data_IF_659561466785
#
_entry.id   IF_659561466785
#
_cell.length_a   1.000
_cell.length_b   1.000
_cell.length_c   1.000
_cell.angle_alpha   90.00
_cell.angle_beta   90.00
_cell.angle_gamma   90.00
#
_symmetry.space_group_name_H-M   'P 1'
#
loop_
_entity.id
_entity.type
_entity.pdbx_description
1 polymer ?
#
# COMPACT_ATOMS: atom_id res chain seq x y z
N UNK A 1 10.88 -16.85 -20.28
CA UNK A 1 11.12 -16.28 -18.98
C UNK A 1 11.97 -15.34 -19.40
N UNK A 2 13.03 -15.35 -19.70
CA UNK A 2 13.72 -14.07 -19.70
C UNK A 2 13.19 -12.76 -20.29
N UNK A 3 12.04 -12.37 -20.90
CA UNK A 3 11.50 -11.48 -21.25
C UNK A 3 10.77 -10.88 -19.74
N UNK A 4 10.03 -11.50 -18.85
CA UNK A 4 9.41 -10.96 -17.63
C UNK A 4 10.62 -10.76 -16.25
N UNK A 5 11.69 -10.61 -16.54
CA UNK A 5 12.80 -10.10 -15.57
C UNK A 5 12.70 -8.96 -14.95
N UNK A 6 12.34 -7.87 -15.72
CA UNK A 6 12.47 -6.66 -15.33
C UNK A 6 10.87 -6.77 -13.93
N UNK A 7 10.20 -6.95 -14.52
CA UNK A 7 8.66 -7.01 -13.62
C UNK A 7 9.35 -7.61 -12.37
N UNK A 8 10.02 -8.65 -12.72
CA UNK A 8 9.86 -9.22 -11.44
C UNK A 8 10.89 -8.66 -10.72
N UNK A 9 12.14 -7.98 -11.10
CA UNK A 9 12.75 -7.04 -10.27
C UNK A 9 12.09 -6.13 -9.89
N UNK A 10 10.78 -5.49 -10.18
CA UNK A 10 10.10 -4.29 -9.77
C UNK A 10 9.43 -4.49 -8.65
N UNK A 11 8.82 -5.87 -8.70
CA UNK A 11 7.68 -6.67 -7.64
C UNK A 11 9.14 -6.75 -6.24
N UNK A 12 10.36 -7.02 -6.37
CA UNK A 12 11.32 -7.28 -5.19
C UNK A 12 11.62 -5.82 -4.70
N UNK A 13 11.73 -4.53 -5.91
CA UNK A 13 12.17 -3.54 -5.66
C UNK A 13 10.90 -3.08 -4.49
N UNK A 14 9.68 -3.10 -5.27
CA UNK A 14 8.15 -2.78 -4.07
C UNK A 14 8.59 -3.17 -3.01
N UNK A 15 8.32 -4.50 -2.85
CA UNK A 15 8.62 -5.47 -1.54
C UNK A 15 9.42 -4.94 -0.31
N UNK A 16 11.02 -4.46 -1.18
CA UNK A 16 11.85 -4.32 -0.38
C UNK A 16 11.80 -2.77 0.18
N UNK A 17 11.18 -2.24 -0.25
CA UNK A 17 10.65 -0.36 0.13
C UNK A 17 9.64 -0.74 0.92
N UNK A 18 8.74 -1.48 0.99
CA UNK A 18 7.79 -1.67 2.06
C UNK A 18 8.38 -2.35 3.06
N UNK A 19 9.01 -3.30 3.33
CA UNK A 19 9.73 -3.71 3.92
C UNK A 19 10.57 -2.77 5.16
N UNK A 20 11.60 -1.72 3.93
CA UNK A 20 12.31 -0.42 4.50
C UNK A 20 11.26 0.52 5.10
N UNK A 21 9.84 1.07 5.04
CA UNK A 21 9.16 1.52 5.84
C UNK A 21 8.91 1.26 6.63
N UNK A 22 8.36 0.42 6.74
CA UNK A 22 7.33 -0.57 7.60
C UNK A 22 8.54 -1.13 8.73
N UNK A 23 10.06 -1.38 8.50
CA UNK A 23 10.62 -1.97 9.60
C UNK A 23 11.68 -0.82 9.94
N UNK A 24 11.51 -0.04 9.08
CA UNK A 24 12.82 1.33 9.66
C UNK A 24 12.33 2.16 9.75
N UNK A 25 11.14 3.06 8.46
CA UNK A 25 11.16 4.27 8.67
C UNK A 25 9.94 4.45 9.90
N UNK A 26 9.01 3.89 9.91
CA UNK A 26 7.59 3.51 10.70
C UNK A 26 7.87 3.75 12.31
N UNK A 27 8.64 2.54 12.17
CA UNK A 27 9.16 2.53 13.65
C UNK A 27 9.78 2.93 14.45
N UNK A 28 10.96 3.89 13.26
CA UNK A 28 11.85 5.55 13.53
C UNK A 28 10.42 6.64 14.27
N UNK A 29 9.34 7.15 13.59
CA UNK A 29 8.99 8.24 14.45
C UNK A 29 7.90 7.46 14.73
N UNK A 30 7.58 5.89 15.09
CA UNK A 30 6.44 5.54 16.23
C UNK A 30 7.54 5.90 17.59
N UNK A 31 8.96 5.80 18.03
CA UNK A 31 9.71 6.34 18.81
C UNK A 31 9.51 7.61 19.64
N UNK A 32 9.49 8.18 18.45
CA UNK A 32 9.86 10.01 18.96
C UNK A 32 8.13 10.24 19.66
N UNK A 33 7.41 9.79 18.85
CA UNK A 33 5.61 9.49 19.79
C UNK A 33 5.39 8.69 20.95
N UNK A 34 6.21 7.85 21.72
CA UNK A 34 6.19 7.45 22.60
C UNK A 34 5.60 5.34 22.32
N UNK A 35 6.29 5.23 21.17
CA UNK A 35 6.15 3.99 21.24
C UNK A 35 4.67 3.63 19.81
N UNK A 36 3.92 4.97 19.53
CA UNK A 36 2.50 5.13 19.10
C UNK A 36 2.47 4.24 17.89
N UNK A 37 1.57 3.60 17.22
CA UNK A 37 1.69 3.29 15.55
C UNK A 37 1.09 4.56 14.68
N UNK A 38 2.17 5.37 14.00
CA UNK A 38 1.44 5.98 12.73
C UNK A 38 -0.02 5.43 12.60
N UNK A 39 -0.44 6.34 11.38
CA UNK A 39 -2.16 6.13 10.60
C UNK A 39 -1.86 5.09 9.81
N UNK A 40 -0.66 5.08 8.82
CA UNK A 40 -0.35 4.06 8.21
C UNK A 40 -0.32 2.46 8.44
N UNK A 41 0.24 2.23 9.44
CA UNK A 41 0.03 1.02 10.54
C UNK A 41 -1.08 0.45 10.96
N UNK A 42 -2.40 0.82 10.68
CA UNK A 42 -3.82 1.38 11.45
C UNK A 42 -5.05 0.10 10.44
N UNK A 43 -4.66 -1.31 9.85
CA UNK A 43 -5.54 -1.23 8.96
C UNK A 43 -7.45 -0.76 8.72
N UNK A 44 -7.66 -0.85 10.16
CA UNK A 44 -8.77 -0.57 10.47
C UNK A 44 -9.26 1.22 10.76
N UNK A 45 -7.95 1.95 10.97
CA UNK A 45 -7.60 3.37 11.51
C UNK A 45 -7.44 3.40 13.00
N UNK A 46 -8.28 4.60 13.52
CA UNK A 46 -8.25 4.98 15.00
C UNK A 46 -9.66 5.71 15.10
N UNK A 47 -10.42 5.07 16.07
CA UNK A 47 -11.37 5.88 17.00
C UNK A 47 -10.99 7.43 17.05
N UNK A 48 -11.52 8.29 17.50
CA UNK A 48 -11.65 9.27 18.07
C UNK A 48 -10.65 10.36 18.96
N UNK A 49 -10.76 8.91 20.16
CA UNK A 49 -9.88 8.66 21.54
C UNK A 49 -8.47 8.57 20.62
N UNK A 50 -8.29 7.77 20.17
CA UNK A 50 -6.77 7.10 19.41
C UNK A 50 -6.46 8.00 18.60
N UNK A 51 -7.46 8.87 17.88
CA UNK A 51 -6.79 9.68 17.38
C UNK A 51 -6.16 11.29 17.67
N UNK A 52 -6.86 11.54 19.27
CA UNK A 52 -6.56 12.47 20.10
C UNK A 52 -5.53 12.08 20.52
N UNK A 53 -5.23 10.82 21.06
CA UNK A 53 -3.83 10.84 21.73
C UNK A 53 -2.46 10.73 20.94
N UNK A 54 -2.76 10.37 19.45
CA UNK A 54 -1.95 10.26 18.51
C UNK A 54 -1.80 12.11 18.25
N UNK A 55 -2.55 12.75 18.11
CA UNK A 55 -2.22 13.98 17.88
C UNK A 55 -1.81 14.83 19.10
N UNK A 56 -1.73 14.49 20.00
CA UNK A 56 -1.52 15.17 21.61
C UNK A 56 0.56 14.47 21.33
N UNK A 57 0.38 13.17 21.26
CA UNK A 57 2.10 12.82 21.09
C UNK A 57 2.36 13.53 20.31
N UNK A 58 2.31 13.69 18.77
CA UNK A 58 2.92 14.67 17.77
C UNK A 58 3.31 16.06 18.55
N UNK A 59 1.77 16.87 18.91
CA UNK A 59 2.04 17.87 18.95
C UNK A 59 3.24 18.25 20.69
N UNK A 60 3.03 17.38 21.43
CA UNK A 60 3.82 17.37 22.44
C UNK A 60 5.41 16.53 21.69
N UNK A 61 5.73 15.80 20.78
CA UNK A 61 7.31 15.72 20.25
C UNK A 61 7.56 17.18 19.71
N UNK A 62 6.89 17.71 19.10
CA UNK A 62 7.15 19.11 18.27
C UNK A 62 7.80 19.65 19.25
N UNK A 63 6.96 20.46 20.11
CA UNK A 63 7.17 21.34 21.14
C UNK A 63 8.86 21.23 21.72
N UNK A 64 9.36 19.61 22.25
CA UNK A 64 10.20 19.15 22.85
C UNK A 64 11.41 18.80 21.81
N UNK A 65 11.14 18.48 20.38
CA UNK A 65 11.84 18.69 19.24
C UNK A 65 12.65 19.84 19.00
N UNK A 66 12.07 21.54 18.85
CA UNK A 66 11.77 22.90 18.79
C UNK A 66 13.07 23.01 19.76
N UNK A 67 12.55 22.72 21.10
CA UNK A 67 13.33 23.27 22.68
C UNK A 67 14.95 22.41 22.37
N UNK A 68 14.86 20.87 21.63
CA UNK A 68 15.86 20.59 21.82
C UNK A 68 16.91 20.97 20.29
N UNK A 69 16.31 21.22 19.48
CA UNK A 69 17.07 21.73 18.25
C UNK A 69 17.28 20.02 17.62
N UNK A 70 16.23 19.64 17.43
CA UNK A 70 16.08 18.09 16.62
C UNK A 70 14.94 18.22 15.40
N UNK A 71 14.90 17.70 14.70
CA UNK A 71 13.62 16.93 14.03
C UNK A 71 12.49 16.50 14.74
N UNK A 72 11.11 16.60 14.24
CA UNK A 72 10.70 16.38 15.40
C UNK A 72 9.61 14.76 14.50
N UNK A 73 8.61 14.54 15.10
CA UNK A 73 8.03 13.02 14.81
C UNK A 73 7.23 13.52 13.32
N UNK A 74 6.59 15.18 13.78
CA UNK A 74 6.08 15.56 12.79
C UNK A 74 6.24 15.60 11.61
N UNK A 75 7.83 16.32 11.40
CA UNK A 75 8.24 16.50 10.27
C UNK A 75 8.91 15.09 9.58
N UNK A 76 9.66 14.33 10.33
CA UNK A 76 9.87 13.23 10.22
C UNK A 76 8.63 12.14 9.18
N UNK A 77 7.71 12.59 9.59
CA UNK A 77 6.06 12.11 8.80
C UNK A 77 5.81 12.72 7.53
N UNK A 78 6.00 13.81 7.87
CA UNK A 78 5.76 14.16 6.14
C UNK A 78 6.85 14.18 5.58
N UNK A 79 8.05 14.13 6.10
CA UNK A 79 9.40 13.51 4.63
C UNK A 79 9.37 11.63 4.25
N UNK A 80 8.46 11.05 5.19
CA UNK A 80 8.32 9.98 4.89
C UNK A 80 7.18 10.03 3.52
N UNK A 81 5.74 10.78 3.79
CA UNK A 81 4.78 10.81 2.63
C UNK A 81 5.52 11.45 1.44
N UNK A 82 6.31 12.30 1.56
CA UNK A 82 6.87 13.58 0.19
C UNK A 82 8.04 12.78 -0.37
N UNK A 83 8.64 11.60 0.60
CA UNK A 83 9.53 10.61 -0.25
C UNK A 83 9.10 9.28 -0.71
N UNK A 84 9.13 8.60 0.20
CA UNK A 84 9.05 6.98 0.40
C UNK A 84 7.48 6.44 0.13
N UNK A 85 6.76 7.40 0.48
CA UNK A 85 5.07 7.21 0.20
C UNK A 85 4.38 8.16 -0.97
N UNK A 86 5.96 8.83 -1.74
CA UNK A 86 5.38 9.12 -3.13
C UNK A 86 5.11 8.15 -4.11
N UNK A 87 6.82 7.45 -3.78
CA UNK A 87 7.23 6.64 -4.80
C UNK A 87 6.56 5.02 -4.69
N UNK A 88 6.23 4.67 -3.35
CA UNK A 88 5.46 3.33 -3.53
C UNK A 88 4.48 2.90 -3.43
N UNK A 89 3.52 3.83 -3.47
CA UNK A 89 1.87 3.62 -4.48
C UNK A 89 2.15 2.90 -5.68
N UNK A 90 2.44 3.93 -6.37
CA UNK A 90 2.71 3.89 -7.96
C UNK A 90 3.73 2.80 -8.29
N UNK A 91 4.87 2.11 -7.81
CA UNK A 91 5.63 1.05 -7.60
C UNK A 91 4.79 0.12 -7.45
N UNK A 92 3.79 -0.02 -6.33
CA UNK A 92 2.59 -1.31 -5.92
C UNK A 92 1.91 -1.58 -7.09
N UNK A 93 1.41 -0.51 -7.65
CA UNK A 93 0.41 -0.58 -8.40
C UNK A 93 0.60 -1.27 -9.78
N UNK A 94 2.10 -0.60 -10.22
CA UNK A 94 2.79 -1.18 -11.01
C UNK A 94 3.22 -3.09 -10.88
N UNK A 95 3.62 -3.13 -9.72
CA UNK A 95 3.92 -4.43 -9.37
C UNK A 95 2.60 -5.44 -9.59
N UNK A 96 1.57 -5.00 -9.09
CA UNK A 96 0.23 -5.57 -9.38
C UNK A 96 -0.37 -6.16 -10.66
N UNK A 97 -0.39 -4.91 -11.58
CA UNK A 97 -0.67 -5.23 -13.10
C UNK A 97 0.43 -5.84 -13.82
N UNK A 98 1.50 -5.68 -13.10
CA UNK A 98 2.71 -7.00 -13.69
C UNK A 98 2.37 -8.14 -13.36
N UNK A 99 1.87 -8.52 -11.87
CA UNK A 99 1.80 -9.99 -11.52
C UNK A 99 0.60 -10.56 -12.20
N UNK A 100 -0.69 -9.67 -12.65
CA UNK A 100 -1.91 -9.96 -12.96
C UNK A 100 -1.55 -10.32 -14.73
N UNK A 101 -0.86 -9.37 -15.19
CA UNK A 101 -0.09 -9.61 -16.55
C UNK A 101 0.49 -11.01 -16.92
N UNK A 102 1.34 -11.08 -15.88
CA UNK A 102 1.79 -12.33 -15.99
C UNK A 102 1.41 -13.80 -15.73
N UNK A 103 0.62 -13.68 -14.80
CA UNK A 103 -0.22 -14.57 -14.82
C UNK A 103 -1.43 -15.09 -16.02
N UNK A 104 -2.07 -13.66 -17.13
CA UNK A 104 -2.93 -14.09 -18.37
C UNK A 104 -1.72 -14.16 -18.94
N UNK A 105 -0.97 -13.38 -19.65
CA UNK A 105 -0.35 -13.27 -20.71
C UNK A 105 0.82 -14.01 -20.96
N UNK A 106 1.17 -15.57 -20.76
CA UNK A 106 2.42 -16.13 -21.50
C UNK A 106 2.64 -16.22 -22.74
N UNK A 107 3.22 -16.04 -23.10
CA UNK A 107 3.64 -16.44 -24.58
C UNK A 107 3.52 -17.97 -25.33
N UNK A 108 3.74 -18.82 -23.95
CA UNK A 108 4.00 -20.01 -24.76
C UNK A 108 2.49 -21.15 -24.73
N UNK A 109 1.42 -20.42 -24.15
CA UNK A 109 -0.11 -21.02 -24.22
C UNK A 109 -0.88 -19.71 -24.31
N UNK A 110 -1.54 -20.31 -25.60
CA UNK A 110 -2.25 -19.11 -25.38
C UNK A 110 -3.96 -19.38 -24.63
N UNK A 111 -4.39 -18.23 -24.38
CA UNK A 111 -6.04 -18.29 -23.31
C UNK A 111 -6.83 -18.63 -23.92
N UNK A 112 -7.60 -19.86 -23.40
CA UNK A 112 -8.77 -20.54 -24.30
C UNK A 112 -10.52 -19.46 -23.88
N UNK A 113 -10.47 -18.38 -23.32
CA UNK A 113 -11.37 -17.61 -22.63
C UNK A 113 -10.17 -16.41 -22.57
N UNK A 114 -10.27 -15.48 -23.51
CA UNK A 114 -9.60 -14.30 -23.58
C UNK A 114 -10.35 -12.94 -22.88
N UNK A 115 -11.48 -13.38 -23.42
CA UNK A 115 -12.39 -12.27 -22.92
C UNK A 115 -12.76 -12.06 -20.97
N UNK A 116 -12.36 -13.28 -20.52
CA UNK A 116 -12.44 -13.31 -18.93
C UNK A 116 -10.92 -13.08 -18.57
N UNK A 117 -10.02 -13.76 -19.00
CA UNK A 117 -8.77 -12.83 -18.94
C UNK A 117 -8.79 -11.59 -18.77
N UNK A 118 -9.15 -10.94 -19.74
CA UNK A 118 -9.14 -9.32 -20.24
C UNK A 118 -10.27 -8.43 -18.79
N UNK A 119 -10.92 -9.48 -18.36
CA UNK A 119 -11.87 -8.69 -17.29
C UNK A 119 -11.51 -8.64 -16.19
N UNK A 120 -10.60 -10.36 -15.93
CA UNK A 120 -9.74 -10.26 -14.49
C UNK A 120 -8.50 -9.12 -14.33
N UNK A 121 -7.74 -9.08 -15.34
CA UNK A 121 -6.82 -8.24 -15.67
C UNK A 121 -7.25 -6.87 -15.54
N UNK A 122 -8.76 -6.24 -15.98
CA UNK A 122 -9.28 -4.67 -15.60
C UNK A 122 -9.63 -4.51 -14.23
N UNK A 123 -10.17 -5.82 -13.67
CA UNK A 123 -10.39 -6.08 -12.78
C UNK A 123 -9.46 -6.01 -11.17
N UNK A 124 -8.21 -6.57 -11.80
CA UNK A 124 -6.50 -6.04 -10.88
C UNK A 124 -6.32 -4.90 -10.98
N UNK A 125 -6.38 -3.80 -12.51
CA UNK A 125 -6.10 -2.85 -12.41
C UNK A 125 -6.91 -1.59 -11.65
N UNK A 126 -8.16 -1.79 -11.99
CA UNK A 126 -9.41 -0.85 -11.12
C UNK A 126 -9.07 -0.97 -9.63
N UNK A 127 -8.69 -2.22 -8.73
CA UNK A 127 -8.45 -2.17 -7.62
C UNK A 127 -7.39 -1.56 -6.84
N UNK A 128 -6.22 -1.42 -8.37
CA UNK A 128 -5.09 -1.34 -7.93
C UNK A 128 -5.16 0.50 -7.79
N UNK A 129 -5.75 1.02 -8.70
CA UNK A 129 -5.82 2.57 -9.22
C UNK A 129 -6.57 3.19 -7.70
N UNK A 130 -7.69 2.33 -7.53
CA UNK A 130 -8.39 2.83 -6.50
C UNK A 130 -7.48 2.94 -5.12
N UNK A 131 -6.92 1.88 -4.80
CA UNK A 131 -5.52 1.63 -3.71
C UNK A 131 -4.99 2.90 -3.98
N UNK A 132 -4.57 3.21 -5.13
CA UNK A 132 -3.29 4.51 -5.32
C UNK A 132 -3.96 5.52 -4.57
N UNK A 133 -5.51 6.00 -5.35
CA UNK A 133 -6.15 6.95 -5.35
C UNK A 133 -6.73 7.50 -3.19
N UNK A 134 -6.75 5.88 -2.84
CA UNK A 134 -7.21 6.38 -1.34
C UNK A 134 -5.68 6.41 -0.79
N UNK A 135 -4.73 5.68 -0.96
CA UNK A 135 -3.14 6.00 0.06
C UNK A 135 -2.88 7.67 -0.64
N UNK A 136 -2.99 8.68 -2.00
CA UNK A 136 -2.71 9.78 -2.33
C UNK A 136 -3.22 10.56 -1.53
N UNK A 137 -4.66 10.46 -1.27
CA UNK A 137 -5.92 11.26 -0.73
C UNK A 137 -5.47 11.11 1.20
N UNK A 138 -5.07 9.79 1.42
CA UNK A 138 -5.09 9.39 2.54
C UNK A 138 -3.67 9.98 3.37
N UNK A 139 -2.40 10.03 2.83
CA UNK A 139 -1.57 10.89 3.38
C UNK A 139 -1.71 12.79 3.00
N UNK A 140 -2.27 12.80 2.12
CA UNK A 140 -2.94 14.56 1.99
C UNK A 140 -3.43 15.06 3.54
N UNK A 141 -4.21 14.07 3.53
CA UNK A 141 -5.38 14.18 5.08
C UNK A 141 -4.41 14.59 6.33
N UNK A 142 -3.66 12.99 6.22
CA UNK A 142 -3.14 12.91 7.03
C UNK A 142 -2.02 14.45 7.88
N UNK A 143 -1.34 14.60 6.70
CA UNK A 143 -0.77 15.75 6.46
C UNK A 143 -0.93 16.86 6.89
N UNK A 144 -2.14 17.33 6.42
CA UNK A 144 -3.36 17.79 6.81
C UNK A 144 -3.45 18.14 8.53
N UNK A 145 -3.76 16.74 9.18
CA UNK A 145 -3.76 17.06 10.70
C UNK A 145 -2.52 16.84 11.11
N UNK A 146 -1.56 15.34 10.89
CA UNK A 146 -0.53 15.91 11.97
C UNK A 146 0.88 16.76 11.26
N UNK A 147 0.73 17.45 10.07
CA UNK A 147 2.04 18.35 9.97
C UNK A 147 2.30 19.40 10.70
N UNK A 148 3.35 20.03 11.46
CA UNK A 148 4.03 20.88 12.43
C UNK A 148 2.88 21.84 12.62
N UNK A 149 2.31 22.77 11.20
CA UNK A 149 1.75 23.82 11.27
C UNK A 149 -0.12 23.59 12.04
N UNK A 150 -0.41 21.86 11.77
CA UNK A 150 -1.78 21.76 12.03
C UNK A 150 -1.82 21.55 13.26
N UNK A 151 -0.57 21.01 13.89
CA UNK A 151 -0.81 20.70 15.78
C UNK A 151 -0.48 22.05 16.40
N UNK A 152 -0.48 23.17 15.75
CA UNK A 152 -0.89 24.44 16.65
C UNK A 152 -2.30 24.87 16.52
N UNK A 153 -2.95 24.08 15.92
CA UNK A 153 -4.67 24.09 15.73
C UNK A 153 -5.51 22.91 16.54
N UNK A 154 -6.51 22.77 16.67
CA UNK A 154 -7.18 22.15 16.93
C UNK A 154 -7.62 20.66 16.38
N UNK A 155 -7.34 19.78 16.67
CA UNK A 155 -8.16 18.33 15.94
C UNK A 155 -9.20 18.71 14.89
N UNK A 156 -9.18 18.53 13.90
CA UNK A 156 -10.00 18.21 12.74
C UNK A 156 -11.00 16.80 13.47
N UNK A 157 -12.00 17.04 14.08
CA UNK A 157 -12.21 15.34 14.00
C UNK A 157 -13.11 14.41 12.79
N UNK A 158 -13.80 15.70 11.69
CA UNK A 158 -14.19 15.30 10.60
C UNK A 158 -13.10 14.39 9.83
N UNK A 159 -11.88 14.92 9.50
CA UNK A 159 -10.87 14.22 8.97
C UNK A 159 -9.87 13.19 9.78
N UNK A 160 -10.69 12.88 10.53
CA UNK A 160 -10.59 11.39 11.80
C UNK A 160 -11.49 10.26 11.01
N UNK A 161 -12.33 10.45 10.29
CA UNK A 161 -13.38 9.93 9.95
C UNK A 161 -12.59 9.38 8.18
N UNK A 162 -12.60 10.45 7.89
CA UNK A 162 -12.17 10.73 6.07
C UNK A 162 -10.96 9.40 6.17
N UNK A 163 -9.97 9.90 7.03
CA UNK A 163 -8.34 9.12 7.53
C UNK A 163 -9.03 7.35 7.39
N UNK A 164 -9.55 6.94 8.27
CA UNK A 164 -10.58 6.19 8.96
C UNK A 164 -10.89 5.33 7.21
N UNK A 165 -11.93 5.69 6.77
CA UNK A 165 -12.16 5.32 5.36
C UNK A 165 -11.71 5.22 4.82
N UNK A 166 -10.35 5.91 4.15
CA UNK A 166 -9.35 5.71 3.18
C UNK A 166 -8.39 4.79 3.42
N UNK A 167 -8.30 4.52 4.86
CA UNK A 167 -7.22 3.67 5.10
C UNK A 167 -7.24 2.59 4.83
N UNK A 168 -9.24 2.32 5.61
CA UNK A 168 -9.82 1.14 5.21
C UNK A 168 -9.55 0.27 3.78
N UNK A 169 -10.23 1.62 2.77
CA UNK A 169 -10.18 1.83 1.31
C UNK A 169 -8.97 0.81 0.82
N UNK A 170 -7.83 1.66 1.44
CA UNK A 170 -6.92 1.29 0.62
C UNK A 170 -6.00 -0.42 0.87
N UNK A 171 -6.45 -0.63 2.25
CA UNK A 171 -6.19 -2.55 2.59
C UNK A 171 -7.25 -3.07 2.01
N UNK A 172 -7.77 -2.70 1.99
CA UNK A 172 -9.55 -3.74 1.41
C UNK A 172 -8.81 -3.55 -0.15
N UNK A 173 -9.00 -2.79 -1.01
CA UNK A 173 -8.62 -2.96 -2.26
C UNK A 173 -7.20 -3.94 -2.84
N UNK A 174 -6.19 -3.31 -1.80
CA UNK A 174 -4.87 -4.19 -2.51
C UNK A 174 -5.23 -5.80 -1.66
N UNK A 175 -5.96 -5.99 -0.70
CA UNK A 175 -6.06 -6.96 -0.59
C UNK A 175 -6.83 -7.95 -1.58
N UNK A 176 -7.93 -7.50 -1.93
CA UNK A 176 -9.22 -7.97 -3.22
C UNK A 176 -8.15 -8.09 -3.98
N UNK A 177 -7.33 -6.97 -4.83
CA UNK A 177 -6.20 -7.20 -5.89
C UNK A 177 -5.64 -8.67 -5.93
N UNK A 178 -4.60 -8.68 -4.99
CA UNK A 178 -3.55 -10.07 -4.15
C UNK A 178 -4.29 -11.30 -4.45
N UNK A 179 -5.86 -10.91 -3.89
CA UNK A 179 -6.56 -12.12 -3.81
C UNK A 179 -6.59 -12.85 -5.00
N UNK A 180 -7.50 -11.59 -5.93
CA UNK A 180 -7.97 -11.78 -7.24
C UNK A 180 -5.97 -12.06 -8.22
N UNK A 181 -5.39 -11.96 -8.03
CA UNK A 181 -4.21 -12.64 -8.79
C UNK A 181 -3.38 -13.55 -8.43
N UNK A 182 -3.64 -14.28 -7.03
CA UNK A 182 -3.76 -15.46 -6.79
C UNK A 182 -4.47 -16.64 -7.56
N UNK A 183 -5.88 -15.94 -7.47
CA UNK A 183 -7.21 -16.66 -8.37
C UNK A 183 -7.04 -16.83 -9.61
N UNK A 184 -6.06 -15.86 -10.36
CA UNK A 184 -5.92 -16.12 -11.83
C UNK A 184 -4.60 -16.45 -12.12
N UNK A 185 -3.73 -16.68 -10.97
CA UNK A 185 -2.58 -17.84 -11.07
C UNK A 185 -3.05 -18.80 -10.62
N UNK A 186 -4.09 -19.65 -10.01
CA UNK A 186 -4.37 -20.82 -9.06
C UNK A 186 -5.34 -21.40 -11.15
N UNK A 187 -6.14 -20.05 -11.45
CA UNK A 187 -7.00 -20.69 -12.66
C UNK A 187 -6.10 -21.20 -13.82
N UNK A 188 -4.97 -20.53 -13.99
CA UNK A 188 -4.13 -20.65 -15.43
C UNK A 188 -2.90 -21.98 -14.74
N UNK A 189 -3.25 -21.91 -13.57
CA UNK A 189 -2.10 -23.50 -13.52
C UNK A 189 -3.23 -25.14 -13.75
N UNK A 190 -4.52 -24.12 -13.47
CA UNK A 190 -5.37 -25.83 -13.30
C UNK A 190 -6.04 -25.62 -15.10
N UNK A 191 -5.92 -24.66 -15.86
CA UNK A 191 -6.25 -24.78 -17.28
C UNK A 191 -4.79 -25.27 -18.02
N UNK A 192 -3.82 -24.87 -17.34
CA UNK A 192 -2.79 -26.00 -18.29
C UNK A 192 -2.49 -27.75 -18.15
N UNK A 193 -3.28 -27.53 -16.69
CA UNK A 193 -2.83 -28.98 -16.48
C UNK A 193 -4.05 -30.01 -17.41
N UNK A 194 -5.21 -29.19 -17.36
CA UNK A 194 -6.52 -29.82 -18.32
C UNK A 194 -5.94 -30.13 -19.75
N UNK A 195 -5.45 -29.34 -20.11
CA UNK A 195 -4.74 -29.33 -21.49
C UNK A 195 -3.30 -30.33 -21.84
N UNK A 196 -2.70 -31.14 -20.93
CA UNK A 196 -2.47 -32.18 -21.21
C UNK A 196 -2.85 -33.16 -21.37
N UNK A 197 -2.66 -33.72 -22.49
CA UNK A 197 -3.29 -35.63 -22.48
C UNK A 197 -2.42 -36.49 -21.19
N UNK A 198 -2.95 -37.63 -20.45
CA UNK A 198 -2.32 -38.48 -20.13
C UNK A 198 -1.42 -38.57 -21.30
N UNK A 199 -0.03 -39.43 -20.73
CA UNK A 199 0.90 -40.16 -21.63
C UNK A 199 0.46 -41.59 -21.82
N UNK A 200 0.46 -41.76 -23.31
CA UNK A 200 -0.05 -43.33 -23.64
C UNK A 200 0.62 -44.18 -23.29
N UNK A 201 0.26 -45.19 -22.27
CA UNK A 201 0.77 -46.20 -21.70
C UNK A 201 1.67 -46.67 -22.96
N UNK A 202 3.30 -46.86 -22.58
CA UNK A 202 3.86 -47.64 -23.15
C UNK A 202 4.09 -49.08 -22.98
#
# INVERSE_FOLDING_TARGET
>A
MKRLWPGWLLCVLTVGLLAYMGCVKAPAISLLIGGMKIPDLLPFGYDLDGARSLFAAFASDLADAQAGGRQSASEAYLALHAGYDLVFPPLFTISLGFCAFAALFRPEKPIETPRLAAVGFGLVLALAFTYLACDFIENAVADSMFGPKALGLALNEQFVFVLRVLTAGKYTTSILALALIVALWVWRLVSVRRATPPAAPT
#
